data_IF_953565770619
#
_entry.id   IF_953565770619
#
_cell.length_a   1.000
_cell.length_b   1.000
_cell.length_c   1.000
_cell.angle_alpha   90.00
_cell.angle_beta   90.00
_cell.angle_gamma   90.00
#
_symmetry.space_group_name_H-M   'P 1'
#
loop_
_entity.id
_entity.type
_entity.pdbx_description
1 polymer ?
#
# COMPACT_ATOMS: atom_id res chain seq x y z
N UNK A 1 15.77 -7.87 -8.13
CA UNK A 1 15.66 -6.17 -8.54
C UNK A 1 15.18 -6.02 -10.15
N UNK A 2 13.53 -6.67 -10.00
CA UNK A 2 13.08 -6.13 -11.54
C UNK A 2 11.39 -5.22 -11.20
N UNK A 3 11.83 -4.16 -10.36
CA UNK A 3 10.94 -3.24 -10.49
C UNK A 3 11.58 -2.44 -11.94
N UNK A 4 10.67 -2.75 -13.40
CA UNK A 4 10.90 -1.84 -14.46
C UNK A 4 10.38 -0.51 -14.04
N UNK A 5 10.53 0.36 -13.35
CA UNK A 5 9.65 1.88 -13.11
C UNK A 5 10.10 2.25 -14.50
N UNK A 6 8.54 1.76 -15.25
CA UNK A 6 8.34 2.77 -16.13
C UNK A 6 8.02 3.99 -15.87
N UNK A 7 8.55 5.12 -16.04
CA UNK A 7 8.14 6.44 -15.84
C UNK A 7 7.60 6.64 -16.69
N UNK A 8 6.00 6.52 -17.18
CA UNK A 8 5.21 6.85 -17.63
C UNK A 8 6.37 8.73 -18.16
N UNK A 9 6.14 8.62 -19.85
CA UNK A 9 6.26 10.01 -20.35
C UNK A 9 4.73 10.23 -20.52
N UNK A 10 4.86 11.52 -20.17
CA UNK A 10 3.66 11.81 -20.48
C UNK A 10 2.92 11.79 -21.73
N UNK A 11 2.39 10.54 -21.88
CA UNK A 11 1.28 9.97 -23.07
C UNK A 11 0.20 10.85 -23.11
N UNK A 12 0.26 12.00 -23.37
CA UNK A 12 -0.72 12.91 -24.38
C UNK A 12 -1.52 11.43 -24.72
N UNK A 13 -2.67 11.16 -24.07
CA UNK A 13 -3.48 9.78 -24.81
C UNK A 13 -4.18 11.09 -25.92
N UNK A 14 -3.56 11.64 -26.83
CA UNK A 14 -4.29 11.43 -27.80
C UNK A 14 -4.29 10.86 -29.01
N UNK A 15 -5.52 9.87 -28.76
CA UNK A 15 -5.96 8.91 -30.12
C UNK A 15 -7.34 8.14 -30.22
N UNK A 16 -7.84 7.82 -31.15
CA UNK A 16 -8.76 6.42 -31.41
C UNK A 16 -8.64 5.52 -30.01
N UNK A 17 -9.74 5.50 -29.47
CA UNK A 17 -9.54 3.43 -29.02
C UNK A 17 -9.08 2.55 -29.53
N UNK A 18 -8.74 2.48 -30.57
CA UNK A 18 -7.45 1.34 -31.32
C UNK A 18 -6.28 1.73 -30.95
N UNK A 19 -6.05 3.18 -30.93
CA UNK A 19 -4.73 3.40 -30.32
C UNK A 19 -4.31 3.43 -28.81
N UNK A 20 -5.27 3.35 -28.10
CA UNK A 20 -5.23 2.75 -26.90
C UNK A 20 -5.20 1.37 -26.50
N UNK A 21 -5.65 0.49 -27.08
CA UNK A 21 -5.84 -0.97 -26.88
C UNK A 21 -4.74 -1.21 -27.39
N UNK A 22 -3.85 -0.48 -28.53
CA UNK A 22 -2.59 -0.90 -29.32
C UNK A 22 -1.31 -0.70 -28.43
N UNK A 23 -1.14 0.41 -27.63
CA UNK A 23 -0.46 0.81 -26.53
C UNK A 23 -0.64 0.07 -25.22
N UNK A 24 -1.69 -0.18 -24.57
CA UNK A 24 -1.82 -1.31 -23.55
C UNK A 24 -1.61 -2.66 -24.15
N UNK A 25 -1.99 -2.94 -25.08
CA UNK A 25 -0.74 -4.21 -25.55
C UNK A 25 -0.10 -4.54 -25.66
N UNK A 26 0.90 -3.40 -25.35
CA UNK A 26 2.09 -3.39 -26.07
C UNK A 26 3.21 -3.30 -24.53
N UNK A 27 2.41 -2.58 -23.90
CA UNK A 27 2.54 -2.54 -22.35
C UNK A 27 2.37 -3.71 -21.60
N UNK A 28 1.18 -4.63 -21.84
CA UNK A 28 0.78 -6.07 -21.14
C UNK A 28 2.13 -6.84 -21.71
N UNK A 29 2.64 -7.23 -23.02
CA UNK A 29 3.30 -8.35 -23.65
C UNK A 29 4.58 -8.14 -22.87
N UNK A 30 5.36 -6.69 -22.29
CA UNK A 30 6.52 -6.77 -20.96
C UNK A 30 6.00 -7.05 -19.46
N UNK A 31 4.63 -7.56 -19.32
CA UNK A 31 4.66 -7.77 -18.00
C UNK A 31 4.25 -9.37 -17.59
N UNK A 32 4.81 -9.80 -16.53
CA UNK A 32 5.20 -11.33 -16.08
C UNK A 32 3.85 -11.66 -15.20
N UNK A 33 2.54 -10.65 -15.33
CA UNK A 33 1.49 -10.83 -14.77
C UNK A 33 0.45 -11.16 -16.05
N UNK A 34 0.45 -10.38 -16.72
CA UNK A 34 -0.21 -9.82 -17.64
C UNK A 34 -1.53 -8.68 -17.38
N UNK A 35 -0.98 -8.40 -16.45
CA UNK A 35 -1.89 -7.26 -15.90
C UNK A 35 -1.05 -5.96 -15.39
N UNK A 36 -1.89 -4.83 -15.29
CA UNK A 36 -1.35 -3.46 -15.26
C UNK A 36 -2.06 -2.79 -14.38
N UNK A 37 -1.61 -1.98 -13.28
CA UNK A 37 -1.61 -1.18 -11.92
C UNK A 37 -2.08 0.16 -12.55
N UNK A 38 -2.84 1.07 -12.82
CA UNK A 38 -3.02 2.20 -12.75
C UNK A 38 -3.44 2.74 -12.23
N UNK A 39 -2.36 4.42 -11.75
CA UNK A 39 -2.99 4.93 -10.59
C UNK A 39 -2.58 6.83 -11.06
N UNK A 40 -4.26 7.31 -10.97
CA UNK A 40 -4.11 8.96 -11.14
C UNK A 40 -3.03 9.38 -10.67
N UNK A 41 -2.34 10.44 -11.12
CA UNK A 41 -1.00 11.47 -10.92
C UNK A 41 -1.55 12.21 -9.71
N UNK A 42 -3.29 12.38 -10.33
CA UNK A 42 -3.51 13.38 -9.41
C UNK A 42 -4.17 12.83 -8.17
N UNK A 43 -4.60 11.65 -8.28
CA UNK A 43 -5.31 10.93 -7.31
C UNK A 43 -4.51 10.80 -5.75
N UNK A 44 -5.55 10.77 -4.63
CA UNK A 44 -5.28 10.67 -3.39
C UNK A 44 -6.13 9.23 -3.21
N UNK A 45 -5.44 8.20 -2.38
CA UNK A 45 -6.10 7.46 -1.15
C UNK A 45 -6.88 6.27 -2.56
N UNK A 46 -6.15 6.04 -3.39
CA UNK A 46 -6.62 5.09 -4.36
C UNK A 46 -7.79 5.08 -5.18
N UNK A 47 -8.34 6.81 -4.84
CA UNK A 47 -9.61 6.90 -5.71
C UNK A 47 -9.03 7.18 -7.65
N UNK A 48 -9.92 6.34 -8.17
CA UNK A 48 -9.55 6.26 -9.77
C UNK A 48 -8.70 5.77 -9.96
N UNK A 49 -7.94 4.36 -9.22
CA UNK A 49 -6.87 3.17 -9.27
C UNK A 49 -7.84 2.55 -10.38
N UNK A 50 -7.35 1.55 -11.40
CA UNK A 50 -8.06 0.82 -12.08
C UNK A 50 -6.58 -0.46 -12.56
N UNK A 51 -7.37 -2.02 -13.00
CA UNK A 51 -6.66 -2.80 -13.50
C UNK A 51 -6.87 -3.12 -14.66
N UNK A 52 -5.96 -3.07 -15.40
CA UNK A 52 -5.71 -3.43 -17.01
C UNK A 52 -5.44 -4.76 -16.96
N UNK A 53 -5.96 -6.16 -17.79
CA UNK A 53 -5.72 -7.24 -18.29
C UNK A 53 -5.93 -7.70 -19.37
N UNK A 54 -4.72 -8.40 -19.77
CA UNK A 54 -4.96 -8.93 -21.38
C UNK A 54 -5.87 -9.67 -21.32
N UNK A 55 -6.30 -10.46 -20.44
CA UNK A 55 -8.15 -11.29 -20.92
C UNK A 55 -9.10 -10.41 -21.43
N UNK A 56 -8.86 -9.20 -20.42
CA UNK A 56 -10.29 -8.51 -20.84
C UNK A 56 -9.69 -7.05 -21.44
N UNK A 57 -9.13 -6.73 -21.89
CA UNK A 57 -8.49 -5.58 -22.42
C UNK A 57 -9.48 -4.59 -23.00
N UNK A 58 -10.17 -4.90 -24.00
CA UNK A 58 -10.92 -4.64 -24.92
C UNK A 58 -12.14 -3.81 -23.93
N UNK A 59 -12.75 -4.60 -23.25
CA UNK A 59 -13.65 -4.38 -22.12
C UNK A 59 -13.29 -3.37 -20.97
N UNK A 60 -12.24 -3.17 -20.13
CA UNK A 60 -11.65 -2.32 -19.23
C UNK A 60 -10.83 -1.31 -20.11
N UNK A 61 -10.72 -1.01 -21.00
CA UNK A 61 -10.38 0.48 -22.26
C UNK A 61 -11.67 1.17 -22.89
N UNK A 62 -12.48 0.44 -22.94
CA UNK A 62 -14.24 0.27 -23.29
C UNK A 62 -14.81 1.59 -22.05
N UNK A 63 -14.48 0.69 -20.78
CA UNK A 63 -15.23 1.38 -19.09
C UNK A 63 -14.74 1.94 -19.15
N UNK A 64 -13.18 2.48 -19.01
CA UNK A 64 -12.35 3.58 -18.56
C UNK A 64 -11.87 4.47 -19.10
N UNK A 65 -12.59 4.21 -20.67
CA UNK A 65 -12.12 5.47 -22.01
C UNK A 65 -12.02 6.55 -21.41
N UNK A 66 -13.07 7.50 -20.83
CA UNK A 66 -13.21 8.57 -20.50
C UNK A 66 -12.06 9.14 -19.47
N UNK A 67 -11.76 8.20 -18.52
CA UNK A 67 -10.97 8.70 -17.36
C UNK A 67 -9.50 8.97 -18.32
N UNK A 68 -9.32 7.48 -18.75
CA UNK A 68 -8.15 7.38 -19.63
C UNK A 68 -7.45 8.60 -20.91
N UNK A 69 -8.55 9.16 -21.12
CA UNK A 69 -8.39 10.44 -22.01
C UNK A 69 -8.00 12.02 -21.41
N UNK A 70 -8.90 12.04 -20.58
CA UNK A 70 -8.75 13.41 -19.47
C UNK A 70 -8.06 13.27 -18.40
N UNK A 71 -7.12 11.97 -17.85
CA UNK A 71 -6.48 12.09 -17.12
C UNK A 71 -5.01 10.88 -17.48
N UNK A 72 -3.79 11.90 -16.45
CA UNK A 72 -2.58 10.97 -16.60
C UNK A 72 -2.13 10.28 -15.79
N UNK A 73 -2.17 9.26 -16.07
CA UNK A 73 -1.94 7.84 -15.02
C UNK A 73 -0.24 7.37 -14.99
N UNK A 74 0.33 7.03 -13.86
CA UNK A 74 1.48 6.12 -13.70
C UNK A 74 0.70 4.97 -14.12
N UNK A 75 1.25 3.90 -15.12
CA UNK A 75 1.16 2.57 -15.02
C UNK A 75 2.76 1.58 -14.69
N UNK A 76 2.25 0.82 -13.74
CA UNK A 76 2.86 0.01 -13.34
C UNK A 76 2.11 -1.61 -13.78
N UNK A 77 3.62 -2.36 -13.42
CA UNK A 77 2.89 -4.05 -13.47
C UNK A 77 2.53 -3.99 -12.24
N UNK A 78 1.34 -4.92 -12.30
CA UNK A 78 0.30 -5.62 -11.30
C UNK A 78 1.81 -6.40 -10.22
N UNK A 79 1.47 -6.14 -9.34
CA UNK A 79 2.17 -6.95 -7.67
C UNK A 79 0.88 -8.01 -7.93
N UNK A 80 1.75 -9.01 -7.61
CA UNK A 80 1.24 -10.54 -6.67
C UNK A 80 1.51 -10.52 -5.77
N UNK A 81 0.37 -10.35 -4.50
CA UNK A 81 0.50 -10.83 -3.16
C UNK A 81 0.53 -12.12 -2.87
N UNK A 82 1.09 -11.94 -1.84
CA UNK A 82 1.76 -13.24 -1.03
C UNK A 82 0.19 -14.58 -0.93
N UNK A 83 0.07 -15.70 -1.23
CA UNK A 83 -1.18 -16.19 -1.45
C UNK A 83 -1.50 -16.16 -0.03
N UNK A 84 -1.03 -16.73 1.16
CA UNK A 84 -1.87 -16.44 2.54
C UNK A 84 -1.85 -14.99 2.89
N UNK A 85 -2.09 -14.29 2.12
CA UNK A 85 -2.24 -12.49 2.15
C UNK A 85 -3.37 -12.87 1.59
N UNK A 86 -3.85 -13.37 0.65
CA UNK A 86 -4.90 -13.29 -0.37
C UNK A 86 -6.13 -14.52 0.26
N UNK A 87 -5.89 -15.09 1.37
CA UNK A 87 -6.83 -15.67 1.88
C UNK A 87 -7.41 -15.04 2.85
N UNK A 88 -6.81 -13.77 3.32
CA UNK A 88 -7.92 -12.80 3.97
C UNK A 88 -8.44 -11.65 3.38
N UNK A 89 -7.75 -11.57 2.03
CA UNK A 89 -8.44 -10.56 1.22
C UNK A 89 -7.73 -10.23 -0.47
N UNK A 90 -8.29 -10.85 -1.10
CA UNK A 90 -7.52 -11.30 -2.78
C UNK A 90 -7.83 -10.19 -3.40
N UNK A 91 -8.53 -8.91 -3.55
CA UNK A 91 -8.91 -8.27 -4.48
C UNK A 91 -8.27 -6.91 -4.34
N UNK A 92 -7.59 -6.59 -3.09
CA UNK A 92 -6.53 -5.46 -3.16
C UNK A 92 -4.76 -5.75 -2.96
N UNK A 93 -4.13 -5.29 -3.25
CA UNK A 93 -2.59 -5.26 -2.42
C UNK A 93 -2.83 -4.79 -1.30
N UNK A 94 -3.17 -5.48 -0.10
CA UNK A 94 -2.88 -5.46 1.54
C UNK A 94 -1.48 -5.29 1.52
N UNK A 95 -1.31 -3.82 2.47
CA UNK A 95 0.19 -3.51 2.55
C UNK A 95 0.35 -3.01 3.52
N UNK A 96 1.86 -3.34 3.96
CA UNK A 96 2.21 -3.06 5.40
C UNK A 96 2.33 -1.07 6.01
N UNK A 97 1.78 -0.17 6.33
CA UNK A 97 2.11 0.73 6.62
C UNK A 97 3.32 0.92 7.43
N UNK A 98 4.34 1.16 7.50
CA UNK A 98 5.38 1.48 8.28
C UNK A 98 6.22 2.23 8.68
N UNK A 99 6.25 3.00 9.56
CA UNK A 99 6.52 4.18 9.63
C UNK A 99 7.90 4.31 10.41
N UNK A 100 9.14 4.85 9.99
CA UNK A 100 10.54 4.68 10.37
C UNK A 100 10.31 6.46 11.27
N UNK A 101 11.55 6.23 11.90
CA UNK A 101 11.95 7.57 12.52
C UNK A 101 13.76 7.39 12.64
N UNK A 102 14.46 8.21 12.50
CA UNK A 102 15.54 8.58 12.14
C UNK A 102 16.19 9.09 13.66
N UNK A 103 16.71 8.97 14.42
CA UNK A 103 17.24 9.23 15.43
C UNK A 103 18.37 10.35 15.29
N UNK A 104 18.74 11.16 16.13
CA UNK A 104 19.82 11.79 16.52
C UNK A 104 21.35 11.62 16.08
N UNK A 105 21.15 9.90 16.15
CA UNK A 105 22.99 9.22 16.02
C UNK A 105 22.29 8.69 14.67
N UNK A 106 21.83 9.13 13.86
CA UNK A 106 21.33 8.71 12.66
C UNK A 106 20.76 6.77 12.51
N UNK A 107 20.44 6.60 14.05
CA UNK A 107 19.50 5.19 13.76
C UNK A 107 18.38 5.03 13.35
N UNK A 108 17.87 4.29 12.48
CA UNK A 108 16.71 3.97 11.61
C UNK A 108 16.15 3.25 12.98
N UNK A 109 14.67 3.44 13.37
CA UNK A 109 14.00 2.81 14.13
C UNK A 109 12.73 2.12 13.17
N UNK A 110 11.85 1.47 13.58
CA UNK A 110 10.69 1.20 13.24
C UNK A 110 9.51 1.74 14.59
N UNK A 111 8.68 3.10 13.85
CA UNK A 111 7.58 3.54 15.09
C UNK A 111 6.81 2.56 14.97
N UNK A 112 6.00 2.46 14.19
CA UNK A 112 5.02 1.74 13.86
C UNK A 112 4.43 0.62 12.68
N UNK A 113 3.72 -0.21 12.86
CA UNK A 113 3.38 -0.81 11.48
C UNK A 113 2.39 -1.81 11.80
N UNK A 114 1.48 -0.68 11.05
CA UNK A 114 0.11 -1.57 10.41
C UNK A 114 0.06 -2.70 9.11
N UNK A 115 -0.84 -3.57 9.57
CA UNK A 115 -1.52 -4.08 8.11
C UNK A 115 -2.40 -3.14 7.89
N UNK A 116 -2.97 -3.18 6.44
CA UNK A 116 -4.39 -2.49 6.17
C UNK A 116 -4.88 -3.24 4.89
N UNK A 117 -6.68 -3.62 4.86
CA UNK A 117 -6.97 -4.95 4.19
C UNK A 117 -8.38 -4.05 3.35
N UNK A 118 -7.94 -4.25 2.15
CA UNK A 118 -9.57 -3.85 1.54
C UNK A 118 -11.08 -4.57 2.00
N UNK A 119 -12.28 -4.01 1.94
CA UNK A 119 -12.93 -5.11 2.23
C UNK A 119 -13.91 -5.25 0.52
N UNK A 120 -15.21 -6.12 0.80
CA UNK A 120 -15.48 -6.36 -0.43
C UNK A 120 -14.82 -6.23 -2.00
N UNK A 121 -15.25 -5.87 -3.15
CA UNK A 121 -14.42 -6.19 -4.24
C UNK A 121 -13.05 -4.73 -4.64
N UNK A 122 -13.25 -4.23 -3.28
CA UNK A 122 -12.04 -2.59 -3.71
C UNK A 122 -10.99 -3.64 -4.23
N UNK A 123 -10.19 -2.75 -5.31
CA UNK A 123 -8.77 -2.98 -5.53
C UNK A 123 -7.58 -2.23 -4.87
N UNK A 124 -8.12 -1.40 -3.44
CA UNK A 124 -6.83 -0.98 -2.95
C UNK A 124 -7.83 -1.26 -1.54
N UNK A 125 -6.38 -1.51 -0.35
CA UNK A 125 -6.16 -1.37 0.68
C UNK A 125 -6.66 0.07 1.73
N UNK A 126 -6.87 1.18 1.25
CA UNK A 126 -7.13 2.15 1.96
C UNK A 126 -8.39 2.49 2.94
N UNK A 127 -7.93 3.26 3.72
CA UNK A 127 -8.83 3.61 4.89
C UNK A 127 -9.74 4.68 4.56
N UNK A 128 -9.49 5.18 4.24
CA UNK A 128 -10.54 6.42 3.59
C UNK A 128 -11.34 5.69 1.92
N UNK A 129 -10.99 5.05 1.38
CA UNK A 129 -12.07 4.08 0.39
C UNK A 129 -12.89 2.97 1.21
N UNK A 130 -12.75 2.82 2.61
CA UNK A 130 -13.71 1.94 3.41
C UNK A 130 -12.60 0.86 3.84
N UNK A 131 -11.61 0.50 3.69
CA UNK A 131 -10.60 -0.43 3.89
C UNK A 131 -10.60 -0.51 5.61
N UNK A 132 -9.89 -1.14 6.34
CA UNK A 132 -9.49 -1.45 7.70
C UNK A 132 -8.09 -1.33 7.86
N UNK A 133 -8.10 -1.07 8.91
CA UNK A 133 -5.99 -0.95 9.68
C UNK A 133 -5.82 -2.36 10.84
N UNK A 134 -5.36 -3.08 11.19
CA UNK A 134 -4.76 -3.81 12.71
C UNK A 134 -3.13 -3.44 12.48
N UNK A 135 -3.14 -3.68 13.98
CA UNK A 135 -1.82 -3.61 14.58
C UNK A 135 -0.70 -4.33 14.28
N UNK A 136 0.40 -4.33 13.91
CA UNK A 136 0.97 -5.61 13.94
C UNK A 136 2.29 -4.98 15.18
N UNK A 137 2.50 -6.45 15.91
CA UNK A 137 3.58 -6.41 16.75
C UNK A 137 4.95 -6.41 15.99
N UNK A 138 5.64 -4.98 16.29
CA UNK A 138 6.62 -4.33 15.41
C UNK A 138 8.23 -5.47 15.23
N UNK A 139 8.18 -6.61 16.72
CA UNK A 139 9.46 -7.27 16.61
C UNK A 139 9.02 -8.76 16.37
N UNK A 140 7.85 -9.47 15.83
CA UNK A 140 7.32 -10.23 15.47
C UNK A 140 6.53 -10.77 14.06
N UNK A 141 5.92 -9.06 13.75
CA UNK A 141 5.07 -9.15 12.57
C UNK A 141 3.57 -10.09 12.92
N UNK A 142 3.64 -10.27 14.09
CA UNK A 142 1.84 -11.10 14.03
C UNK A 142 0.60 -10.04 14.28
N UNK A 143 0.04 -9.75 13.82
CA UNK A 143 -1.52 -8.88 13.88
C UNK A 143 -1.81 -9.10 15.13
N UNK A 144 -1.87 -7.79 15.66
CA UNK A 144 -2.41 -7.90 17.36
C UNK A 144 -3.44 -6.63 17.89
N UNK A 145 -4.76 -7.69 18.20
CA UNK A 145 -6.36 -7.40 18.55
C UNK A 145 -6.91 -7.26 17.46
N UNK A 146 -7.93 -6.58 17.42
CA UNK A 146 -9.18 -6.16 16.60
C UNK A 146 -8.46 -5.20 15.20
N UNK A 147 -8.78 -5.45 14.02
CA UNK A 147 -8.91 -4.73 12.88
C UNK A 147 -9.78 -3.48 13.36
N UNK A 148 -9.49 -1.82 13.08
CA UNK A 148 -10.19 -1.02 12.97
C UNK A 148 -10.24 0.02 11.65
N UNK A 149 -11.32 0.07 11.25
CA UNK A 149 -12.49 0.90 10.38
C UNK A 149 -11.64 2.60 10.75
N UNK A 150 -12.07 3.57 9.86
CA UNK A 150 -11.53 4.88 10.37
C UNK A 150 -13.03 5.29 10.48
N UNK A 151 -13.40 6.26 11.51
CA UNK A 151 -14.64 6.85 11.89
C UNK A 151 -15.23 7.00 11.21
N UNK A 152 -14.75 8.29 9.95
CA UNK A 152 -15.39 8.66 9.31
C UNK A 152 -15.94 7.75 8.01
N UNK A 153 -15.92 6.42 7.95
CA UNK A 153 -16.15 4.70 7.28
C UNK A 153 -16.81 4.45 8.43
N UNK A 154 -17.55 4.61 9.62
CA UNK A 154 -18.76 3.85 10.54
C UNK A 154 -17.69 3.19 11.39
N UNK A 155 -16.22 3.27 11.89
CA UNK A 155 -15.46 2.86 12.73
C UNK A 155 -16.09 1.62 13.31
N UNK A 156 -16.34 0.57 12.34
CA UNK A 156 -16.69 -0.76 12.50
C UNK A 156 -15.14 -1.38 13.14
N UNK A 157 -15.23 -2.24 14.19
CA UNK A 157 -14.09 -3.07 14.44
C UNK A 157 -14.53 -4.86 14.18
N UNK A 158 -13.25 -5.24 13.70
CA UNK A 158 -13.00 -6.74 13.23
C UNK A 158 -12.27 -7.47 13.78
N UNK A 159 -12.97 -8.90 14.41
CA UNK A 159 -11.93 -10.00 14.57
C UNK A 159 -11.38 -10.54 13.85
N UNK A 160 -12.45 -10.67 12.46
CA UNK A 160 -11.93 -11.44 11.24
C UNK A 160 -12.44 -10.60 10.00
N UNK A 161 -11.70 -10.65 9.00
CA UNK A 161 -12.19 -10.56 7.86
C UNK A 161 -13.52 -10.36 7.69
N UNK A 162 -14.36 -9.19 7.18
CA UNK A 162 -15.76 -9.21 6.92
C UNK A 162 -16.08 -10.04 6.46
N UNK A 163 -15.21 -10.65 5.09
CA UNK A 163 -15.68 -11.34 3.82
C UNK A 163 -15.05 -12.04 3.69
N UNK A 164 -14.04 -12.56 4.13
CA UNK A 164 -13.96 -14.15 4.41
C UNK A 164 -13.84 -14.86 5.32
N UNK A 165 -14.02 -14.15 6.67
CA UNK A 165 -14.30 -14.48 7.33
C UNK A 165 -12.59 -15.31 8.69
N UNK A 166 -11.85 -15.27 7.89
CA UNK A 166 -10.30 -15.79 8.15
C UNK A 166 -10.47 -14.62 9.47
N UNK A 167 -9.59 -15.35 10.39
CA UNK A 167 -9.31 -14.47 12.03
C UNK A 167 -8.06 -13.30 11.81
N UNK A 168 -8.07 -12.68 11.94
CA UNK A 168 -6.90 -11.55 11.84
C UNK A 168 -6.38 -12.13 13.21
N UNK A 169 -6.36 -11.76 14.24
CA UNK A 169 -5.14 -11.65 15.38
C UNK A 169 -4.91 -13.25 15.33
N UNK A 170 -3.25 -12.84 15.71
CA UNK A 170 -2.39 -14.16 15.51
C UNK A 170 -1.99 -14.65 14.29
N UNK A 171 -2.30 -13.68 13.28
CA UNK A 171 -1.63 -14.06 11.84
C UNK A 171 -0.24 -13.08 11.70
N UNK A 172 0.60 -14.46 11.45
CA UNK A 172 1.80 -14.18 11.14
C UNK A 172 2.26 -13.64 9.25
N UNK A 173 2.67 -12.33 9.30
CA UNK A 173 2.79 -11.70 8.31
C UNK A 173 4.07 -12.24 7.20
N UNK A 174 3.96 -12.86 6.47
CA UNK A 174 5.25 -13.27 5.90
C UNK A 174 6.34 -12.94 5.67
N UNK A 175 7.53 -12.62 5.67
CA UNK A 175 8.92 -11.97 5.25
C UNK A 175 9.07 -10.57 6.32
N UNK A 176 8.26 -10.53 7.30
CA UNK A 176 7.92 -9.10 8.03
C UNK A 176 9.49 -9.01 8.53
N UNK A 177 10.79 -9.52 8.66
CA UNK A 177 11.37 -9.05 9.51
C UNK A 177 12.57 -8.49 8.18
N UNK A 178 12.36 -9.37 6.82
CA UNK A 178 12.57 -8.80 5.22
C UNK A 178 12.13 -7.30 5.44
N UNK A 179 11.06 -7.21 5.22
CA UNK A 179 10.20 -5.83 5.17
C UNK A 179 11.05 -4.63 6.30
N UNK A 180 11.28 -4.95 7.10
CA UNK A 180 11.66 -4.18 8.37
C UNK A 180 13.06 -3.40 7.91
N UNK A 181 14.10 -4.72 7.20
CA UNK A 181 15.27 -4.61 6.69
C UNK A 181 15.13 -3.73 5.18
N UNK A 182 14.14 -3.64 4.87
CA UNK A 182 14.34 -2.88 3.64
C UNK A 182 14.04 -1.60 3.68
N UNK A 183 13.03 -1.46 4.64
CA UNK A 183 12.59 -0.14 4.99
C UNK A 183 13.87 0.93 6.14
N UNK A 184 14.77 0.19 7.03
CA UNK A 184 15.83 0.34 7.55
C UNK A 184 16.95 0.96 6.42
N UNK A 185 17.04 0.06 5.22
CA UNK A 185 18.20 0.30 4.10
C UNK A 185 17.76 1.56 3.08
N UNK A 186 16.38 1.25 2.82
CA UNK A 186 15.39 2.53 2.12
C UNK A 186 15.95 3.73 2.86
N UNK A 187 15.11 3.99 3.87
CA UNK A 187 15.59 5.07 4.55
C UNK A 187 16.43 6.10 4.70
N UNK A 188 18.17 5.65 4.30
CA UNK A 188 19.16 5.73 4.14
C UNK A 188 19.24 7.20 2.97
N UNK A 189 18.26 6.74 2.04
CA UNK A 189 18.19 7.57 0.95
C UNK A 189 17.21 8.87 0.63
N UNK A 190 16.35 8.78 2.17
CA UNK A 190 15.39 9.91 2.17
C UNK A 190 16.41 11.11 3.51
N UNK A 191 15.58 12.64 3.03
CA UNK A 191 16.69 13.07 4.30
C UNK A 191 15.65 13.40 5.30
N UNK A 192 14.20 12.97 5.40
CA UNK A 192 13.36 12.94 6.05
C UNK A 192 13.16 11.81 7.13
N UNK A 193 13.37 12.45 8.27
CA UNK A 193 13.64 11.80 9.68
C UNK A 193 12.24 10.86 10.26
N UNK A 194 11.15 11.07 9.44
CA UNK A 194 9.98 10.26 9.45
C UNK A 194 9.40 10.42 8.02
N UNK A 195 9.35 8.83 7.42
CA UNK A 195 8.45 8.47 6.49
C UNK A 195 7.59 7.50 6.75
N UNK A 196 6.12 7.36 6.23
CA UNK A 196 5.43 6.28 6.13
C UNK A 196 6.08 5.47 4.52
N UNK A 197 5.92 4.39 4.57
CA UNK A 197 6.18 3.52 3.76
C UNK A 197 5.02 2.39 3.21
N UNK A 198 4.76 2.24 2.03
CA UNK A 198 3.57 0.90 1.83
C UNK A 198 4.22 -0.29 1.38
N UNK A 199 4.18 -1.11 1.89
CA UNK A 199 4.77 -2.33 1.75
C UNK A 199 4.44 -3.20 1.67
N UNK A 200 4.35 -3.99 -0.19
CA UNK A 200 3.69 -5.46 -0.46
C UNK A 200 4.32 -6.33 0.19
N UNK A 201 4.22 -7.54 0.25
CA UNK A 201 4.64 -8.81 0.68
C UNK A 201 3.80 -9.61 -0.67
N UNK A 202 4.97 -9.86 -1.44
CA UNK A 202 5.36 -11.20 -2.50
C UNK A 202 5.63 -12.21 -2.56
N UNK A 203 5.28 -13.23 -3.17
CA UNK A 203 5.71 -14.82 -2.97
C UNK A 203 7.40 -14.75 -2.99
N UNK A 204 7.81 -13.61 -3.52
CA UNK A 204 9.30 -13.31 -3.60
C UNK A 204 10.10 -12.39 -2.30
N UNK A 205 9.09 -11.50 -1.71
CA UNK A 205 9.38 -11.11 -0.49
C UNK A 205 8.47 -9.69 -0.40
N UNK A 206 9.51 -8.90 0.34
CA UNK A 206 9.16 -7.35 0.57
C UNK A 206 9.22 -6.47 -0.94
N UNK A 207 8.29 -5.38 -1.53
CA UNK A 207 8.46 -4.27 -2.46
C UNK A 207 7.88 -3.29 -2.03
N UNK A 208 8.48 -2.49 -1.86
CA UNK A 208 7.86 -0.71 -1.78
C UNK A 208 7.15 -0.54 -2.80
N UNK A 209 6.21 -0.22 -2.41
CA UNK A 209 4.76 0.49 -2.93
C UNK A 209 5.30 2.50 -3.42
N UNK A 210 5.26 2.47 -2.22
CA UNK A 210 5.70 4.09 -2.21
C UNK A 210 6.05 4.74 -0.96
N UNK A 211 6.87 5.92 -0.50
CA UNK A 211 6.98 6.65 0.60
C UNK A 211 6.40 7.67 0.73
N UNK A 212 5.73 8.06 1.96
CA UNK A 212 4.80 9.18 2.47
C UNK A 212 5.88 9.97 3.43
N UNK A 213 6.44 11.18 3.14
CA UNK A 213 7.42 12.17 3.81
C UNK A 213 6.75 12.96 4.97
N UNK A 214 4.94 12.83 4.93
CA UNK A 214 3.88 13.20 6.07
C UNK A 214 3.27 11.96 5.96
N UNK A 215 3.23 11.26 6.34
CA UNK A 215 2.61 10.33 7.01
C UNK A 215 1.30 10.40 8.16
N UNK A 216 0.48 10.49 7.86
CA UNK A 216 -0.61 10.20 8.91
C UNK A 216 -0.27 9.40 9.99
N UNK A 217 -0.64 9.75 11.11
CA UNK A 217 0.16 9.13 12.15
C UNK A 217 -1.35 8.10 13.05
N UNK A 218 -2.33 8.87 12.67
CA UNK A 218 -3.88 8.86 13.76
C UNK A 218 -4.19 7.50 13.38
N UNK A 219 -3.90 6.28 12.72
CA UNK A 219 -4.25 5.02 12.55
C UNK A 219 -3.43 4.48 13.48
N UNK A 220 -2.29 4.38 13.20
CA UNK A 220 -0.99 4.01 14.59
C UNK A 220 -1.18 4.31 15.97
N UNK A 221 -1.70 5.71 16.03
CA UNK A 221 -1.79 6.17 16.96
C UNK A 221 -3.18 4.96 18.27
N UNK A 222 -4.40 5.40 17.27
CA UNK A 222 -5.49 4.55 17.47
C UNK A 222 -4.65 3.14 17.86
N UNK A 223 -4.32 2.59 16.92
CA UNK A 223 -4.04 0.99 16.64
C UNK A 223 -3.04 0.40 17.76
N UNK A 224 -2.03 1.22 18.64
CA UNK A 224 -1.36 1.18 19.05
C UNK A 224 -1.98 1.40 21.08
N UNK A 225 -3.00 2.45 21.12
CA UNK A 225 -3.74 2.76 22.15
C UNK A 225 -2.53 3.92 22.72
N UNK A 226 -2.53 4.72 21.92
CA UNK A 226 -2.05 6.15 21.85
C UNK A 226 -0.45 6.21 21.91
N UNK A 227 0.45 7.21 20.79
CA UNK A 227 1.90 7.11 20.82
C UNK A 227 2.50 7.51 22.31
N UNK A 228 2.13 8.39 23.06
CA UNK A 228 2.58 9.14 24.06
C UNK A 228 2.81 7.81 25.04
N UNK A 229 2.43 6.71 24.60
CA UNK A 229 2.90 5.30 25.46
C UNK A 229 4.17 4.61 24.77
N UNK A 230 4.68 5.06 23.63
CA UNK A 230 5.77 4.53 22.83
C UNK A 230 6.90 5.02 23.19
N UNK A 231 8.07 3.73 23.43
CA UNK A 231 9.34 4.53 24.34
C UNK A 231 10.15 5.55 23.41
N UNK A 232 10.46 5.59 21.94
CA UNK A 232 10.49 6.55 20.96
C UNK A 232 9.77 7.93 21.65
N UNK A 233 8.98 8.23 21.95
CA UNK A 233 8.14 9.16 21.99
C UNK A 233 8.54 10.43 22.39
N UNK A 234 8.95 9.78 23.61
CA UNK A 234 10.01 10.63 24.82
C UNK A 234 10.97 11.41 23.98
N UNK A 235 11.87 10.70 23.20
CA UNK A 235 13.00 10.63 22.88
C UNK A 235 12.69 11.90 21.36
N UNK A 236 12.06 11.58 20.93
CA UNK A 236 11.28 12.45 19.69
C UNK A 236 11.24 13.76 20.15
N UNK A 237 10.04 13.69 21.24
CA UNK A 237 9.31 14.85 21.60
C UNK A 237 10.49 16.24 22.14
N UNK A 238 11.67 15.54 22.52
CA UNK A 238 12.91 16.11 23.70
C UNK A 238 13.69 16.71 22.23
N UNK A 239 13.73 15.79 21.07
CA UNK A 239 14.46 16.93 19.92
C UNK A 239 13.90 18.06 18.92
N UNK A 240 12.95 18.09 19.21
CA UNK A 240 11.78 18.84 18.72
C UNK A 240 11.74 19.84 19.56
N UNK A 241 11.93 19.56 20.30
CA UNK A 241 11.67 20.88 21.49
C UNK A 241 10.58 21.02 22.75
N UNK A 242 9.73 20.19 21.89
CA UNK A 242 8.19 20.18 23.14
C UNK A 242 7.99 19.03 24.39
#
# INVERSE_FOLDING_TARGET
>A
LHSQLIVGNQVSWTGSKETLLQKFNKLLEGTTTNQLFLKPIMGIGGQGCMIISKSNLMESVIRHQKALLEQSYLIEEYIQQHPTINEIHPFAINTLRMVHYIDSNNTVHILSVLMRFGIGTSITDNTSTGGFSIAVNSKTGVLEGPGRQDLAKGGAVYSKHPDTQVALEGFVIPYFQEACNLVKKSAKYFPNRIVGWDIAITASGPVIIEANHNPSLHLSDVAYGGYKKHPLIKEILKEINI
#
